data_IF_019953618109
#
_entry.id   IF_019953618109
#
_cell.length_a   1.000
_cell.length_b   1.000
_cell.length_c   1.000
_cell.angle_alpha   90.00
_cell.angle_beta   90.00
_cell.angle_gamma   90.00
#
_symmetry.space_group_name_H-M   'P 1'
#
loop_
_entity.id
_entity.type
_entity.pdbx_description
1 polymer ?
#
# COMPACT_ATOMS: atom_id res chain seq x y z
N UNK A 1 5.56 -7.63 2.84
CA UNK A 1 4.50 -8.54 2.67
C UNK A 1 3.78 -8.31 1.78
N UNK A 2 2.87 -9.28 1.15
CA UNK A 2 1.88 -9.31 0.36
C UNK A 2 0.64 -10.00 1.40
N UNK A 3 -0.69 -9.77 0.54
CA UNK A 3 -1.82 -10.56 1.27
C UNK A 3 -1.93 -11.40 0.52
N UNK A 4 -2.36 -12.36 1.14
CA UNK A 4 -2.98 -13.58 0.76
C UNK A 4 -4.15 -13.66 -0.11
N UNK A 5 -4.14 -13.99 -1.15
CA UNK A 5 -5.53 -13.85 -2.42
C UNK A 5 -5.98 -15.09 -2.07
N UNK A 6 -5.86 -16.36 -1.53
CA UNK A 6 -6.59 -17.06 -1.76
C UNK A 6 -6.54 -17.85 -0.14
N UNK A 7 -7.52 -18.92 0.98
CA UNK A 7 -6.70 -19.42 1.91
C UNK A 7 -8.17 -20.31 1.99
N UNK A 8 -8.32 -21.07 3.07
CA UNK A 8 -9.13 -22.17 3.19
C UNK A 8 -10.54 -21.93 3.03
N UNK A 9 -11.07 -20.64 3.01
CA UNK A 9 -12.51 -20.33 2.82
C UNK A 9 -12.52 -19.51 1.90
N UNK A 10 -11.97 -18.85 1.69
CA UNK A 10 -12.05 -17.49 0.52
C UNK A 10 -10.78 -17.75 -0.64
N UNK A 11 -11.51 -16.75 -1.73
CA UNK A 11 -10.86 -16.60 -2.36
C UNK A 11 -10.62 -14.96 -3.17
N UNK A 12 -9.84 -14.00 -2.99
CA UNK A 12 -10.52 -12.43 -3.49
C UNK A 12 -10.28 -12.59 -4.90
N UNK A 13 -10.90 -11.49 -5.24
CA UNK A 13 -11.19 -10.82 -6.75
C UNK A 13 -9.72 -10.57 -7.31
N UNK A 14 -8.52 -10.63 -6.84
CA UNK A 14 -7.37 -10.17 -7.08
C UNK A 14 -7.50 -8.44 -8.01
N UNK A 15 -8.45 -7.76 -6.91
CA UNK A 15 -8.39 -6.96 -7.73
C UNK A 15 -7.09 -5.46 -7.50
N UNK A 16 -6.78 -5.56 -6.20
CA UNK A 16 -5.76 -4.80 -6.09
C UNK A 16 -4.17 -5.37 -5.28
N UNK A 17 -3.15 -5.17 -5.98
CA UNK A 17 -2.14 -6.33 -5.29
C UNK A 17 -1.59 -5.20 -4.38
N UNK A 18 -2.12 -5.41 -3.02
CA UNK A 18 -2.07 -4.36 -1.82
C UNK A 18 -0.66 -5.21 -1.35
N UNK A 19 0.24 -4.64 -1.03
CA UNK A 19 1.32 -5.22 -0.27
C UNK A 19 1.94 -4.38 1.07
N UNK A 20 2.76 -4.56 2.36
CA UNK A 20 2.44 -3.90 3.80
C UNK A 20 4.34 -3.81 3.35
N UNK A 21 4.98 -2.54 3.91
CA UNK A 21 6.29 -2.27 3.77
C UNK A 21 6.15 -2.52 5.62
N UNK A 22 6.74 -3.91 6.27
CA UNK A 22 6.56 -3.79 7.74
C UNK A 22 7.60 -3.29 8.45
N UNK A 23 7.28 -2.27 9.35
CA UNK A 23 8.11 -1.65 9.92
C UNK A 23 8.24 -0.17 9.62
N UNK A 24 8.08 0.25 8.12
CA UNK A 24 7.84 1.43 7.60
C UNK A 24 6.45 2.39 8.27
N UNK A 25 7.39 3.66 8.90
CA UNK A 25 6.11 4.79 9.09
C UNK A 25 5.66 5.08 7.88
N UNK A 26 4.51 6.01 8.32
CA UNK A 26 3.81 7.05 7.52
C UNK A 26 4.40 7.43 6.75
N UNK A 27 5.78 8.34 7.06
CA UNK A 27 6.38 9.45 5.98
C UNK A 27 7.41 7.88 5.50
N UNK A 28 8.12 7.44 5.70
CA UNK A 28 8.76 6.24 5.08
C UNK A 28 7.61 5.40 3.67
N UNK A 29 6.51 5.77 4.17
CA UNK A 29 5.57 4.65 3.29
C UNK A 29 5.21 6.14 2.04
N UNK A 30 5.53 7.34 2.62
CA UNK A 30 4.96 8.41 1.13
C UNK A 30 6.41 8.94 0.62
N UNK A 31 7.59 8.54 1.18
CA UNK A 31 8.73 8.44 0.90
C UNK A 31 8.89 7.27 -0.56
N UNK A 32 8.66 6.45 0.13
CA UNK A 32 8.35 5.35 -1.41
C UNK A 32 7.68 5.46 -2.05
N UNK A 33 6.68 5.82 -2.03
CA UNK A 33 5.55 6.73 -3.31
C UNK A 33 5.87 7.16 -4.16
N UNK A 34 6.69 8.59 -3.80
CA UNK A 34 7.10 9.18 -4.35
C UNK A 34 8.63 9.06 -4.98
N UNK A 35 9.44 8.52 -4.63
CA UNK A 35 10.90 7.60 -5.03
C UNK A 35 9.85 6.69 -6.68
N UNK A 36 8.77 5.95 -6.30
CA UNK A 36 8.42 4.60 -7.44
C UNK A 36 7.74 5.96 -8.18
N UNK A 37 7.08 7.22 -7.64
CA UNK A 37 6.54 7.51 -8.97
C UNK A 37 7.80 8.46 -9.59
N UNK A 38 8.87 9.04 -9.20
CA UNK A 38 9.95 9.35 -9.93
C UNK A 38 10.50 8.51 -10.94
N UNK A 39 10.57 6.96 -11.04
CA UNK A 39 10.79 6.30 -11.40
C UNK A 39 10.08 5.99 -12.41
N UNK A 40 8.84 6.51 -12.91
CA UNK A 40 7.33 6.17 -13.16
C UNK A 40 6.37 5.33 -12.89
N UNK A 41 6.08 4.65 -11.67
CA UNK A 41 5.95 3.38 -11.35
C UNK A 41 4.75 3.94 -10.82
N UNK A 42 3.42 4.45 -11.01
CA UNK A 42 2.64 4.67 -9.82
C UNK A 42 1.62 3.87 -9.27
N UNK A 43 2.20 4.04 -7.85
CA UNK A 43 1.86 3.40 -6.54
C UNK A 43 0.55 4.20 -6.26
N UNK A 44 -0.35 3.59 -4.93
CA UNK A 44 -1.27 4.05 -4.40
C UNK A 44 -1.93 3.48 -3.07
N UNK A 45 -2.47 4.23 -2.37
CA UNK A 45 -3.03 3.93 -1.12
C UNK A 45 -4.68 3.42 -0.48
N UNK A 46 -5.12 2.15 -0.19
CA UNK A 46 -6.20 1.53 -0.57
C UNK A 46 -6.74 1.31 0.83
N UNK A 47 -7.10 1.96 1.71
CA UNK A 47 -7.36 3.42 1.18
C UNK A 47 -7.40 3.86 3.01
N UNK A 48 -7.13 5.63 2.60
CA UNK A 48 -6.83 6.15 4.02
C UNK A 48 -8.26 5.97 5.28
N UNK A 49 -8.15 5.21 5.87
CA UNK A 49 -9.19 4.81 6.95
C UNK A 49 -10.04 6.33 7.58
N UNK A 50 -11.38 5.80 7.37
CA UNK A 50 -12.47 6.81 7.56
C UNK A 50 -12.69 7.55 8.28
N UNK A 51 -11.98 7.16 9.91
CA UNK A 51 -11.81 8.02 10.89
C UNK A 51 -10.85 9.06 10.65
N UNK A 52 -10.28 8.68 9.95
CA UNK A 52 -9.18 10.13 9.15
C UNK A 52 -10.06 11.08 8.48
N UNK A 53 -10.89 10.85 7.81
CA UNK A 53 -11.81 11.87 7.11
C UNK A 53 -12.09 12.85 7.70
N UNK A 54 -12.36 14.07 7.30
CA UNK A 54 -13.17 14.98 7.71
C UNK A 54 -14.90 14.58 8.12
N UNK A 55 -15.18 14.40 7.71
CA UNK A 55 -16.42 13.83 7.50
C UNK A 55 -16.62 12.97 8.89
N UNK A 56 -16.16 11.84 9.34
CA UNK A 56 -16.60 11.05 10.13
C UNK A 56 -15.94 11.53 12.10
N UNK A 57 -14.56 12.20 11.34
CA UNK A 57 -14.29 13.49 12.36
C UNK A 57 -15.03 14.06 12.93
N UNK A 58 -15.74 14.60 12.05
CA UNK A 58 -17.26 15.79 12.77
C UNK A 58 -18.63 14.91 13.11
N UNK A 59 -18.34 13.56 12.85
CA UNK A 59 -19.21 12.70 13.41
C UNK A 59 -19.19 11.90 14.66
N UNK A 60 -17.71 12.48 15.57
CA UNK A 60 -17.18 12.09 16.95
C UNK A 60 -16.57 10.65 16.42
N UNK A 61 -15.93 9.91 15.40
CA UNK A 61 -14.88 9.24 15.33
C UNK A 61 -14.11 9.77 15.29
N UNK A 62 -12.71 8.56 16.10
CA UNK A 62 -11.62 9.18 16.68
C UNK A 62 -10.81 7.93 15.81
N UNK A 63 -9.84 7.97 15.28
CA UNK A 63 -8.71 6.90 14.86
C UNK A 63 -8.01 6.25 15.79
N UNK A 64 -7.44 6.62 17.15
CA UNK A 64 -7.09 5.93 18.30
C UNK A 64 -8.04 4.94 18.51
N UNK A 65 -9.58 5.01 17.94
CA UNK A 65 -10.70 3.53 18.41
C UNK A 65 -10.73 2.66 17.50
N UNK A 66 -9.74 2.86 16.51
CA UNK A 66 -9.07 1.92 15.35
C UNK A 66 -7.93 1.19 14.64
N UNK A 67 -7.08 1.03 15.60
CA UNK A 67 -5.06 0.77 15.95
C UNK A 67 -4.57 0.07 14.97
N UNK A 68 -5.65 -1.28 14.57
CA UNK A 68 -5.81 -2.33 13.69
C UNK A 68 -5.89 -1.37 12.20
N UNK A 69 -6.91 -1.02 11.91
CA UNK A 69 -6.68 -0.09 10.28
C UNK A 69 -5.74 1.18 10.36
N UNK A 70 -5.14 1.99 11.28
CA UNK A 70 -4.28 2.81 11.15
C UNK A 70 -2.97 1.97 11.13
N UNK A 71 -2.56 0.93 11.66
CA UNK A 71 -1.25 -0.14 11.47
C UNK A 71 -1.15 -0.63 10.40
N UNK A 72 -2.50 -0.64 9.65
CA UNK A 72 -2.42 -1.23 8.46
C UNK A 72 -2.07 -0.23 7.59
N UNK A 73 -3.00 0.62 7.48
CA UNK A 73 -3.09 1.93 6.69
C UNK A 73 -1.55 2.91 6.33
N UNK A 74 -0.64 2.44 7.53
CA UNK A 74 0.39 3.39 7.63
C UNK A 74 1.84 3.13 7.02
N UNK A 75 1.27 1.67 6.63
CA UNK A 75 2.83 0.97 5.56
C UNK A 75 1.87 0.22 4.19
N UNK A 76 1.10 0.64 4.41
CA UNK A 76 0.12 0.03 2.53
C UNK A 76 0.84 0.97 2.04
N UNK A 77 1.05 0.11 0.93
CA UNK A 77 1.83 0.65 -0.46
C UNK A 77 0.73 -0.47 -1.67
N UNK A 78 -0.37 -0.16 -2.55
CA UNK A 78 -0.65 -0.85 -3.42
C UNK A 78 -0.07 -0.63 -4.64
N UNK A 79 0.60 -1.50 -5.42
CA UNK A 79 1.36 -1.58 -6.83
C UNK A 79 0.59 -1.29 -7.65
N UNK A 80 0.86 -1.00 -9.18
CA UNK A 80 0.23 -1.08 -10.09
C UNK A 80 -0.68 -2.89 -10.77
N UNK A 81 -1.14 -2.70 -11.06
CA UNK A 81 -1.90 -4.29 -11.24
C UNK A 81 -3.12 -4.27 -12.33
N UNK A 82 -3.11 -4.44 -13.77
CA UNK A 82 -3.89 -4.49 -14.46
C UNK A 82 -3.27 -5.39 -15.77
N UNK A 83 -4.58 -5.26 -16.67
CA UNK A 83 -4.77 -6.88 -17.94
C UNK A 83 -3.75 -6.24 -18.83
N UNK A 84 -3.22 -4.98 -19.49
CA UNK A 84 -1.60 -4.38 -20.24
C UNK A 84 -0.59 -4.67 -19.05
N UNK A 85 -0.17 -4.76 -18.55
CA UNK A 85 1.19 -5.21 -17.95
C UNK A 85 1.74 -6.17 -18.39
N UNK A 86 2.48 -5.76 -19.32
CA UNK A 86 4.02 -7.33 -19.93
C UNK A 86 4.31 -7.74 -18.60
N UNK A 87 5.42 -8.79 -18.76
CA UNK A 87 5.92 -9.46 -17.57
C UNK A 87 6.92 -8.54 -16.98
N UNK A 88 7.69 -8.04 -18.52
CA UNK A 88 8.79 -7.09 -18.26
C UNK A 88 8.29 -5.62 -17.45
N UNK A 89 7.40 -5.17 -17.88
CA UNK A 89 6.96 -4.30 -16.77
C UNK A 89 6.71 -4.48 -15.15
N UNK A 90 6.06 -5.96 -14.99
CA UNK A 90 5.85 -6.60 -13.71
C UNK A 90 7.46 -7.08 -13.17
N UNK A 91 8.35 -7.23 -13.85
CA UNK A 91 9.40 -7.05 -13.45
C UNK A 91 10.12 -5.98 -13.26
N UNK A 92 10.15 -4.48 -13.91
CA UNK A 92 10.56 -3.12 -13.46
C UNK A 92 10.01 -3.04 -12.37
N UNK A 93 8.50 -3.12 -12.31
CA UNK A 93 7.90 -2.71 -11.01
C UNK A 93 8.44 -3.05 -9.76
N UNK A 94 8.87 -4.49 -9.81
CA UNK A 94 9.13 -5.21 -8.45
C UNK A 94 10.24 -5.20 -8.14
N UNK A 95 11.68 -5.03 -9.29
CA UNK A 95 12.65 -4.55 -9.08
C UNK A 95 13.01 -3.11 -7.92
N UNK A 96 12.42 -2.23 -8.93
CA UNK A 96 12.37 -0.83 -8.44
C UNK A 96 11.72 -0.54 -7.39
N UNK A 97 10.46 -0.99 -6.91
CA UNK A 97 10.15 -1.48 -5.57
C UNK A 97 10.82 -2.19 -4.38
N UNK A 98 11.60 -2.79 -4.63
CA UNK A 98 12.59 -3.25 -3.85
C UNK A 98 13.52 -2.84 -3.18
N UNK A 99 14.50 -2.44 -4.91
CA UNK A 99 15.36 -1.31 -4.41
C UNK A 99 15.17 0.12 -3.49
N UNK A 100 13.54 0.88 -3.84
CA UNK A 100 13.23 1.67 -2.86
C UNK A 100 13.15 1.71 -1.89
N UNK A 101 12.45 0.19 -1.70
CA UNK A 101 11.98 0.27 0.01
C UNK A 101 13.26 -0.15 0.76
N UNK A 102 15.22 -0.52 -0.02
CA UNK A 102 16.04 -1.08 0.52
C UNK A 102 16.76 0.58 0.63
N UNK A 103 16.28 2.00 -0.03
CA UNK A 103 16.79 2.61 0.16
C UNK A 103 16.08 3.42 1.37
N UNK A 104 14.72 3.46 1.62
CA UNK A 104 14.10 4.27 2.42
C UNK A 104 14.12 3.81 3.72
N UNK A 105 14.19 2.83 3.95
CA UNK A 105 14.54 1.25 5.51
C UNK A 105 16.06 1.22 5.56
N UNK A 106 16.80 1.31 4.75
CA UNK A 106 18.57 1.22 5.12
C UNK A 106 18.60 -0.11 4.87
#
# INVERSE_FOLDING_TARGET
>A
QVLPHEGKNYESSRHLYITRVQGASYDQRGEIITKMAERGVSCNVHYKPLPLLTAYQNMGFRMEDYPNAYRFFENEVTLPLHGLLSDEDVDYIVQNYLEVVQEVLG
#
